data_IF_779053478423
#
_entry.id   IF_779053478423
#
_cell.length_a   1.000
_cell.length_b   1.000
_cell.length_c   1.000
_cell.angle_alpha   90.00
_cell.angle_beta   90.00
_cell.angle_gamma   90.00
#
_symmetry.space_group_name_H-M   'P 1'
#
loop_
_entity.id
_entity.type
_entity.pdbx_description
1 polymer ?
#
# COMPACT_ATOMS: atom_id res chain seq x y z
N UNK A 1 6.65 25.23 19.05
CA UNK A 1 6.50 24.53 17.93
C UNK A 1 6.12 23.19 17.51
N UNK A 2 5.28 23.35 16.88
CA UNK A 2 5.01 21.71 16.07
C UNK A 2 5.35 21.13 15.31
N UNK A 3 5.45 19.65 15.88
CA UNK A 3 6.22 19.32 14.57
C UNK A 3 5.59 18.35 13.53
N UNK A 4 5.38 18.56 12.57
CA UNK A 4 4.36 18.05 11.59
C UNK A 4 4.96 17.20 10.53
N UNK A 5 6.53 16.51 11.12
CA UNK A 5 6.76 15.18 10.56
C UNK A 5 6.49 14.00 11.73
N UNK A 6 5.03 14.01 11.79
CA UNK A 6 4.91 12.60 12.23
C UNK A 6 4.88 11.24 11.82
N UNK A 7 5.90 10.48 12.44
CA UNK A 7 6.07 9.03 12.02
C UNK A 7 4.86 8.24 11.87
N UNK A 8 4.10 8.03 11.02
CA UNK A 8 3.60 6.63 10.78
C UNK A 8 3.51 5.45 10.90
N UNK A 9 2.85 5.38 11.88
CA UNK A 9 3.36 3.23 11.97
C UNK A 9 2.46 2.52 11.46
N UNK A 10 3.36 1.78 10.76
CA UNK A 10 2.83 1.29 9.12
C UNK A 10 2.55 -0.95 10.01
N UNK A 11 2.02 -1.41 9.65
CA UNK A 11 1.66 -2.43 9.84
C UNK A 11 0.79 -3.88 9.04
N UNK A 12 1.46 -4.75 9.02
CA UNK A 12 1.00 -5.78 7.92
C UNK A 12 0.30 -6.91 8.27
N UNK A 13 -0.97 -7.89 8.14
CA UNK A 13 -1.72 -8.54 8.67
C UNK A 13 -2.26 -9.53 7.69
N UNK A 14 -2.24 -10.64 7.66
CA UNK A 14 -2.40 -11.97 6.82
C UNK A 14 -3.80 -12.81 7.85
N UNK A 15 -4.57 -12.46 7.47
CA UNK A 15 -6.09 -13.35 8.32
C UNK A 15 -6.61 -13.56 7.35
N UNK A 16 -7.25 -15.30 7.17
CA UNK A 16 -8.12 -16.36 6.09
C UNK A 16 -7.80 -15.85 4.83
N UNK A 17 -6.58 -15.39 4.30
CA UNK A 17 -6.44 -14.78 3.16
C UNK A 17 -6.54 -13.83 2.77
N UNK A 18 -7.13 -12.63 3.51
CA UNK A 18 -7.27 -11.55 3.81
C UNK A 18 -5.69 -10.76 3.99
N UNK A 19 -5.11 -9.71 2.95
CA UNK A 19 -3.98 -9.18 3.38
C UNK A 19 -4.80 -8.02 3.83
N UNK A 20 -4.27 -6.71 5.00
CA UNK A 20 -4.99 -5.92 5.41
C UNK A 20 -3.45 -4.70 6.38
N UNK A 21 -3.34 -4.07 5.55
CA UNK A 21 -2.32 -2.62 5.65
C UNK A 21 -2.80 -1.66 6.65
N UNK A 22 -2.33 -1.56 7.66
CA UNK A 22 -2.71 -0.71 8.70
C UNK A 22 -1.56 0.82 8.75
N UNK A 23 -1.97 1.64 8.89
CA UNK A 23 -1.44 3.15 9.43
C UNK A 23 -1.90 3.28 10.72
N UNK A 24 -0.95 3.58 11.92
CA UNK A 24 -1.96 3.76 13.11
C UNK A 24 -2.71 3.51 13.42
N UNK A 25 -3.13 2.27 13.35
CA UNK A 25 -4.01 1.18 13.60
C UNK A 25 -5.20 1.59 12.81
N UNK A 26 -5.61 1.66 11.80
CA UNK A 26 -6.27 2.21 10.92
C UNK A 26 -6.06 1.39 10.24
N UNK A 27 -7.15 0.21 8.86
CA UNK A 27 -6.99 -0.16 7.81
C UNK A 27 -6.64 1.08 6.69
N UNK A 28 -5.63 1.04 5.75
CA UNK A 28 -5.81 1.48 4.73
C UNK A 28 -6.27 1.10 3.58
N UNK A 29 -5.95 -0.31 3.27
CA UNK A 29 -6.16 -0.50 2.70
C UNK A 29 -6.34 -2.28 2.77
N UNK A 30 -6.88 -2.99 1.92
CA UNK A 30 -6.73 -4.41 2.28
C UNK A 30 -7.20 -5.01 0.97
N UNK A 31 -6.95 -6.55 0.85
CA UNK A 31 -7.61 -7.21 -0.64
C UNK A 31 -7.21 -8.82 -0.14
N UNK A 32 -7.59 -9.44 -1.13
CA UNK A 32 -7.54 -11.08 -0.70
C UNK A 32 -5.86 -11.49 -1.64
N UNK A 33 -5.51 -12.03 -0.68
CA UNK A 33 -4.05 -12.62 -0.78
C UNK A 33 -3.98 -13.58 -2.51
N UNK A 34 -5.23 -14.16 -2.57
CA UNK A 34 -5.54 -14.60 -3.59
C UNK A 34 -5.02 -14.08 -5.11
N UNK A 35 -5.87 -12.80 -5.07
CA UNK A 35 -6.33 -11.82 -6.53
C UNK A 35 -5.28 -11.05 -6.53
N UNK A 36 -3.90 -10.71 -5.78
CA UNK A 36 -2.76 -10.15 -5.74
C UNK A 36 -2.15 -10.52 -7.20
N UNK A 37 -1.74 -9.89 -7.80
CA UNK A 37 -1.19 -10.37 -9.43
C UNK A 37 0.43 -9.58 -9.00
N UNK A 38 0.67 -8.03 -8.51
CA UNK A 38 2.15 -7.59 -8.19
C UNK A 38 1.90 -5.96 -7.80
N UNK A 39 2.88 -4.91 -7.91
CA UNK A 39 2.74 -4.09 -7.72
C UNK A 39 4.05 -2.99 -8.23
N UNK A 40 3.39 -1.65 -8.76
CA UNK A 40 4.36 -0.73 -9.40
C UNK A 40 4.75 0.15 -8.63
N UNK A 41 5.53 0.54 -8.24
CA UNK A 41 5.80 1.81 -7.39
C UNK A 41 6.29 3.20 -8.99
N UNK A 42 5.83 4.24 -8.12
CA UNK A 42 6.73 5.14 -9.38
C UNK A 42 6.48 6.66 -8.05
N UNK A 43 7.23 7.24 -8.92
CA UNK A 43 7.08 9.54 -8.40
C UNK A 43 6.84 9.90 -9.59
N UNK A 44 5.92 10.81 -9.31
CA UNK A 44 5.29 11.55 -10.35
C UNK A 44 6.16 13.18 -10.54
N UNK A 45 6.37 14.18 -11.34
CA UNK A 45 6.72 15.15 -11.18
C UNK A 45 6.56 16.41 -10.01
N UNK A 46 5.42 15.72 -9.87
CA UNK A 46 4.82 16.79 -8.38
C UNK A 46 5.39 16.37 -7.35
N UNK A 47 6.43 15.38 -7.14
CA UNK A 47 6.49 14.63 -6.18
C UNK A 47 5.84 13.58 -5.09
N UNK A 48 4.98 13.35 -6.10
CA UNK A 48 3.83 12.72 -5.41
C UNK A 48 4.28 10.69 -5.96
N UNK A 49 4.38 10.64 -4.60
CA UNK A 49 4.98 8.79 -4.36
C UNK A 49 3.62 8.19 -4.75
N UNK A 50 4.00 6.89 -5.66
CA UNK A 50 2.45 6.07 -5.82
C UNK A 50 2.94 5.21 -5.88
N UNK A 51 1.86 3.84 -5.96
CA UNK A 51 1.90 2.60 -5.80
C UNK A 51 0.53 2.16 -6.31
N UNK A 52 0.49 1.22 -7.60
CA UNK A 52 -0.29 0.56 -7.78
C UNK A 52 -0.25 -1.01 -7.81
N UNK A 53 -1.44 -1.31 -7.04
CA UNK A 53 -1.54 -2.76 -6.77
C UNK A 53 -2.58 -3.47 -7.42
N UNK A 54 -2.01 -4.55 -8.26
CA UNK A 54 -3.02 -5.19 -9.45
C UNK A 54 -3.49 -6.13 -8.87
N UNK A 55 -4.46 -6.47 -8.90
CA UNK A 55 -5.80 -7.24 -8.44
C UNK A 55 -6.16 -7.98 -9.82
N UNK A 56 -6.62 -9.94 -9.50
CA UNK A 56 -7.17 -10.15 -10.47
C UNK A 56 -8.98 -9.84 -9.88
N UNK A 57 -9.76 -10.32 -10.68
CA UNK A 57 -11.05 -9.95 -10.25
C UNK A 57 -11.57 -10.67 -11.60
N UNK A 58 -12.47 -11.85 -10.84
CA UNK A 58 -12.92 -12.98 -11.43
C UNK A 58 -13.75 -12.15 -12.55
N UNK A 59 -14.83 -11.31 -12.19
CA UNK A 59 -16.27 -11.24 -13.13
C UNK A 59 -15.88 -10.16 -13.87
N UNK A 60 -14.52 -8.94 -13.19
CA UNK A 60 -14.63 -7.63 -13.59
C UNK A 60 -13.13 -7.62 -14.80
N UNK A 61 -12.42 -8.68 -14.78
CA UNK A 61 -10.71 -8.25 -15.25
C UNK A 61 -10.33 -7.83 -14.00
N UNK A 62 -9.40 -7.77 -14.32
CA UNK A 62 -7.78 -7.17 -13.53
C UNK A 62 -8.53 -5.18 -13.14
N UNK A 63 -8.17 -5.49 -12.19
CA UNK A 63 -8.19 -4.02 -11.22
C UNK A 63 -6.89 -3.60 -11.02
N UNK A 64 -6.62 -2.18 -10.50
CA UNK A 64 -5.54 -1.40 -10.12
C UNK A 64 -6.52 -0.60 -8.75
N UNK A 65 -5.54 -0.58 -7.55
CA UNK A 65 -6.05 -0.14 -6.56
C UNK A 65 -4.55 1.11 -6.46
N UNK A 66 -4.86 2.03 -6.46
CA UNK A 66 -3.69 3.26 -6.91
C UNK A 66 -3.92 4.01 -5.36
N UNK A 67 -2.57 4.25 -4.42
CA UNK A 67 -2.57 4.87 -3.37
C UNK A 67 -1.44 5.43 -3.69
N UNK A 68 -1.23 7.06 -3.08
CA UNK A 68 -0.54 8.00 -2.76
C UNK A 68 -0.08 8.32 -1.31
N UNK A 69 1.15 8.81 -1.85
CA UNK A 69 2.03 9.65 -0.28
C UNK A 69 2.72 10.79 -0.74
N UNK A 70 2.33 11.36 0.38
CA UNK A 70 3.54 12.61 0.04
C UNK A 70 4.60 12.61 0.51
N UNK A 71 5.48 11.83 1.28
CA UNK A 71 6.55 11.61 1.67
C UNK A 71 7.19 10.30 1.24
N UNK A 72 8.46 10.38 0.91
CA UNK A 72 8.87 9.39 0.43
C UNK A 72 8.98 8.40 1.63
N UNK A 73 9.40 8.91 2.71
CA UNK A 73 9.55 7.96 3.77
C UNK A 73 8.62 6.61 4.10
N UNK A 74 7.23 7.29 4.08
CA UNK A 74 5.69 6.77 3.92
C UNK A 74 5.75 5.71 2.51
N UNK A 75 6.44 6.23 1.39
CA UNK A 75 5.94 5.47 0.45
C UNK A 75 7.14 4.03 0.26
N UNK A 76 8.48 4.39 1.01
CA UNK A 76 9.16 3.22 1.15
C UNK A 76 8.63 2.32 2.32
N UNK A 77 7.97 2.74 3.53
CA UNK A 77 7.92 1.76 4.20
C UNK A 77 7.04 0.83 4.13
N UNK A 78 5.74 1.46 2.55
CA UNK A 78 4.86 0.42 2.29
C UNK A 78 5.91 -0.48 1.25
N UNK A 79 6.07 0.13 0.63
CA UNK A 79 7.08 -1.06 -0.56
C UNK A 79 8.19 -1.83 0.53
N UNK A 80 8.25 -1.72 1.56
CA UNK A 80 9.16 -2.55 2.17
C UNK A 80 8.16 -4.01 2.79
N UNK A 81 7.08 -3.67 3.10
CA UNK A 81 6.46 -4.50 4.03
C UNK A 81 5.41 -5.20 2.67
N UNK A 82 5.09 -4.70 1.51
CA UNK A 82 5.33 -5.60 -0.03
C UNK A 82 6.12 -6.56 -0.08
N UNK A 83 7.20 -6.47 -0.14
CA UNK A 83 8.56 -6.80 -0.80
C UNK A 83 8.88 -8.17 0.43
N UNK A 84 8.26 -7.94 1.49
CA UNK A 84 8.68 -8.97 2.36
C UNK A 84 7.71 -9.67 2.71
N UNK A 85 6.42 -9.21 2.31
CA UNK A 85 5.46 -10.24 2.88
C UNK A 85 4.47 -10.77 1.64
N UNK A 86 4.67 -9.85 1.02
CA UNK A 86 4.47 -10.59 -0.52
C UNK A 86 5.42 -10.81 -1.12
#
# INVERSE_FOLDING_TARGET
>A
MKNNNKKHIYDFKIYNGRVKIYVDGYVMFSFNQIDFLGYYAYKDDTNLYGIDIYLLREKAGNSTMEIYFKTKENWLAILKLLDEKL
#
